data_IF_986449422642
#
_entry.id   IF_986449422642
#
_cell.length_a   1.000
_cell.length_b   1.000
_cell.length_c   1.000
_cell.angle_alpha   90.00
_cell.angle_beta   90.00
_cell.angle_gamma   90.00
#
_symmetry.space_group_name_H-M   'P 1'
#
loop_
_entity.id
_entity.type
_entity.pdbx_description
1 polymer ?
#
# COMPACT_ATOMS: atom_id res chain seq x y z
N UNK A 1 38.81 -38.74 60.11
CA UNK A 1 37.97 -38.21 61.48
C UNK A 1 36.56 -38.01 60.55
N UNK A 2 35.76 -39.21 60.23
CA UNK A 2 34.58 -39.30 61.23
C UNK A 2 33.69 -38.73 61.47
N UNK A 3 32.21 -38.70 60.80
CA UNK A 3 31.41 -39.73 60.11
C UNK A 3 30.01 -39.63 60.54
N UNK A 4 29.29 -40.35 60.39
CA UNK A 4 27.71 -39.84 59.95
C UNK A 4 27.11 -39.69 58.88
N UNK A 5 26.57 -40.38 57.58
CA UNK A 5 25.63 -41.35 58.17
C UNK A 5 24.37 -40.53 56.36
N UNK A 6 23.42 -40.92 56.16
CA UNK A 6 23.40 -42.42 55.51
C UNK A 6 22.71 -42.61 54.20
N UNK A 7 22.96 -42.89 53.50
CA UNK A 7 22.12 -44.29 52.03
C UNK A 7 20.74 -43.55 51.51
N UNK A 8 20.41 -43.60 50.14
CA UNK A 8 20.41 -44.22 48.77
C UNK A 8 19.31 -45.43 49.49
N UNK A 9 17.95 -45.13 48.52
CA UNK A 9 18.10 -45.75 47.24
C UNK A 9 16.37 -46.18 46.48
N UNK A 10 16.46 -45.59 44.99
CA UNK A 10 15.38 -46.39 44.52
C UNK A 10 14.59 -47.70 44.92
N UNK A 11 13.33 -47.12 43.92
CA UNK A 11 12.42 -47.85 43.59
C UNK A 11 11.62 -49.39 44.25
N UNK A 12 10.24 -49.48 44.14
CA UNK A 12 9.53 -50.71 43.58
C UNK A 12 8.63 -50.99 44.33
N UNK A 13 7.45 -50.72 43.42
CA UNK A 13 5.83 -51.48 43.44
C UNK A 13 5.25 -52.48 44.71
N UNK A 14 3.98 -52.20 44.71
CA UNK A 14 2.71 -52.53 45.44
C UNK A 14 2.38 -52.29 47.07
N UNK A 15 1.19 -52.27 47.60
CA UNK A 15 0.18 -53.11 47.24
C UNK A 15 -0.55 -52.16 48.21
N UNK A 16 -1.89 -52.10 47.82
CA UNK A 16 -3.40 -52.02 48.08
C UNK A 16 -3.60 -52.31 49.17
N UNK A 17 -4.02 -51.62 49.98
CA UNK A 17 -4.98 -51.81 50.81
C UNK A 17 -5.19 -50.66 51.93
N UNK A 18 -5.94 -50.36 52.60
CA UNK A 18 -6.79 -49.37 53.61
C UNK A 18 -6.60 -47.70 53.69
N UNK A 19 -7.53 -47.45 52.62
CA UNK A 19 -8.22 -46.33 52.68
C UNK A 19 -10.08 -46.41 52.20
N UNK A 20 -10.68 -46.88 53.06
CA UNK A 20 -11.90 -46.17 53.09
C UNK A 20 -13.00 -47.40 54.19
N UNK A 21 -13.12 -46.37 55.30
CA UNK A 21 -13.84 -47.07 56.56
C UNK A 21 -13.91 -45.32 56.81
N UNK A 22 -14.96 -44.68 56.31
CA UNK A 22 -15.68 -43.31 56.91
C UNK A 22 -16.34 -42.76 56.01
N UNK A 23 -17.93 -42.49 56.17
CA UNK A 23 -18.25 -41.44 54.96
C UNK A 23 -19.19 -42.74 54.20
N UNK A 24 -19.93 -43.39 55.25
CA UNK A 24 -21.45 -43.42 54.72
C UNK A 24 -22.56 -42.44 55.12
N UNK A 25 -23.17 -41.83 55.08
CA UNK A 25 -23.89 -40.85 55.77
C UNK A 25 -24.56 -39.65 54.75
N UNK A 26 -25.63 -39.60 54.44
CA UNK A 26 -26.23 -38.88 53.54
C UNK A 26 -26.14 -38.94 52.08
N UNK A 27 -26.29 -39.86 51.45
CA UNK A 27 -26.48 -39.87 50.14
C UNK A 27 -28.33 -40.54 50.36
N UNK A 28 -29.38 -39.87 49.93
CA UNK A 28 -30.37 -40.36 49.73
C UNK A 28 -30.57 -41.26 48.60
N UNK A 29 -31.22 -42.58 48.71
CA UNK A 29 -31.71 -42.63 47.43
C UNK A 29 -32.84 -42.44 46.52
N UNK A 30 -32.15 -41.68 45.73
CA UNK A 30 -33.02 -41.32 44.80
C UNK A 30 -33.91 -42.51 44.22
N UNK A 31 -35.30 -42.53 43.98
CA UNK A 31 -36.19 -43.05 43.49
C UNK A 31 -35.81 -42.95 42.09
N UNK A 32 -36.91 -44.43 41.24
CA UNK A 32 -36.10 -44.29 39.86
C UNK A 32 -36.76 -43.52 39.10
N UNK A 33 -37.88 -43.03 39.42
CA UNK A 33 -38.11 -41.63 38.87
C UNK A 33 -37.66 -39.91 39.05
N UNK A 34 -37.38 -40.01 40.12
CA UNK A 34 -36.42 -38.68 40.58
C UNK A 34 -35.14 -39.02 39.45
N UNK A 35 -34.19 -40.18 39.07
CA UNK A 35 -33.18 -40.08 38.17
C UNK A 35 -33.88 -39.82 36.93
N UNK A 36 -34.94 -40.61 36.55
CA UNK A 36 -35.63 -40.24 35.17
C UNK A 36 -35.91 -38.67 34.89
N UNK A 37 -36.02 -38.29 36.16
CA UNK A 37 -36.57 -36.43 35.73
C UNK A 37 -35.35 -35.33 35.22
N UNK A 38 -34.72 -36.20 36.44
CA UNK A 38 -32.96 -35.40 35.87
C UNK A 38 -32.19 -35.70 35.03
N UNK A 39 -32.67 -36.46 34.43
CA UNK A 39 -31.91 -37.39 33.01
C UNK A 39 -32.79 -36.37 32.21
N UNK A 40 -34.27 -36.04 32.27
CA UNK A 40 -35.24 -35.55 31.40
C UNK A 40 -34.63 -33.97 31.32
N UNK A 41 -34.63 -33.32 32.67
CA UNK A 41 -34.43 -31.91 32.51
C UNK A 41 -33.05 -31.97 32.02
N UNK A 42 -31.93 -32.44 32.23
CA UNK A 42 -30.32 -32.98 31.39
C UNK A 42 -30.07 -32.58 30.12
N UNK A 43 -31.45 -33.75 29.92
CA UNK A 43 -31.54 -33.67 28.19
C UNK A 43 -31.86 -32.47 27.77
N UNK A 44 -32.93 -31.50 28.33
CA UNK A 44 -34.01 -30.37 27.59
C UNK A 44 -33.40 -29.28 27.91
N UNK A 45 -32.50 -29.59 28.83
CA UNK A 45 -31.27 -28.42 29.39
C UNK A 45 -29.71 -28.60 28.52
N UNK A 46 -29.65 -29.27 27.75
CA UNK A 46 -28.80 -29.45 26.52
C UNK A 46 -29.54 -29.41 24.98
N UNK A 47 -30.51 -29.49 25.25
CA UNK A 47 -31.45 -29.43 23.70
C UNK A 47 -31.60 -27.89 23.51
N UNK A 48 -32.05 -27.14 24.82
CA UNK A 48 -31.95 -25.95 24.78
C UNK A 48 -30.66 -25.12 24.51
N UNK A 49 -29.70 -25.81 25.11
CA UNK A 49 -27.97 -25.09 24.92
C UNK A 49 -27.99 -25.31 23.49
N UNK A 50 -28.06 -26.68 22.95
CA UNK A 50 -27.79 -26.56 21.50
C UNK A 50 -28.92 -25.86 20.63
N UNK A 51 -30.03 -25.63 20.74
CA UNK A 51 -31.01 -24.83 20.07
C UNK A 51 -31.30 -23.50 20.16
N UNK A 52 -30.06 -22.69 21.42
CA UNK A 52 -29.23 -21.16 21.46
C UNK A 52 -28.24 -21.19 20.32
N UNK A 53 -27.57 -22.76 20.86
CA UNK A 53 -26.18 -22.35 19.75
C UNK A 53 -26.33 -22.30 18.02
N UNK A 54 -27.73 -22.74 17.62
CA UNK A 54 -28.03 -22.76 16.07
C UNK A 54 -28.31 -21.57 16.13
N UNK A 55 -29.06 -20.25 16.75
CA UNK A 55 -29.53 -19.34 16.73
C UNK A 55 -28.71 -18.28 16.58
N UNK A 56 -26.90 -18.83 16.69
CA UNK A 56 -26.02 -17.24 16.73
C UNK A 56 -25.17 -17.72 15.51
N UNK A 57 -25.44 -18.38 14.54
CA UNK A 57 -25.00 -18.10 13.42
C UNK A 57 -24.37 -16.38 12.75
N UNK A 58 -23.88 -16.04 13.57
CA UNK A 58 -23.59 -14.64 13.20
C UNK A 58 -22.50 -14.38 11.68
N UNK A 59 -23.64 -14.58 10.61
CA UNK A 59 -22.91 -14.44 9.21
C UNK A 59 -22.21 -13.19 9.08
N UNK A 60 -20.97 -13.28 9.09
CA UNK A 60 -20.16 -12.17 9.10
C UNK A 60 -20.56 -10.92 7.86
N UNK A 61 -21.13 -11.43 6.82
CA UNK A 61 -20.68 -10.83 5.71
C UNK A 61 -22.57 -10.89 5.32
N UNK A 62 -23.11 -9.25 4.77
CA UNK A 62 -24.58 -9.52 4.23
C UNK A 62 -24.43 -9.59 3.25
N UNK A 63 -25.03 -10.31 1.95
CA UNK A 63 -25.25 -10.58 1.14
C UNK A 63 -26.07 -9.20 -0.12
N UNK A 64 -25.37 -8.58 -0.96
CA UNK A 64 -26.30 -7.53 -1.67
C UNK A 64 -28.00 -8.18 -1.67
N UNK A 65 -28.27 -9.55 -1.97
CA UNK A 65 -29.51 -10.09 -2.06
C UNK A 65 -30.74 -9.50 -0.80
N UNK A 66 -29.72 -9.37 0.21
CA UNK A 66 -30.41 -8.81 1.26
C UNK A 66 -30.56 -7.17 1.41
N UNK A 67 -29.74 -6.47 0.91
CA UNK A 67 -29.88 -4.91 0.83
C UNK A 67 -30.90 -4.48 0.08
N UNK A 68 -31.53 -3.54 0.81
CA UNK A 68 -32.43 -2.84 0.50
C UNK A 68 -32.30 -1.25 0.74
N UNK A 69 -32.67 -0.39 -0.08
CA UNK A 69 -33.36 0.93 0.03
C UNK A 69 -33.63 1.23 1.70
N UNK A 70 -33.48 2.38 2.12
CA UNK A 70 -34.13 2.63 3.27
C UNK A 70 -33.29 1.68 4.51
N UNK A 71 -32.23 1.30 4.29
CA UNK A 71 -31.72 0.60 5.53
C UNK A 71 -30.27 1.17 6.26
N UNK A 72 -30.54 1.20 7.51
CA UNK A 72 -29.35 1.80 8.08
C UNK A 72 -28.15 1.09 8.47
N UNK A 73 -27.04 2.13 8.18
CA UNK A 73 -25.44 1.00 8.25
C UNK A 73 -24.53 2.14 9.83
N UNK A 74 -24.04 1.27 9.67
CA UNK A 74 -22.43 2.08 10.16
C UNK A 74 -21.22 2.11 9.20
N UNK A 75 -20.40 2.94 9.13
CA UNK A 75 -19.19 2.88 8.50
C UNK A 75 -18.24 3.12 9.48
N UNK A 76 -16.69 2.75 9.11
CA UNK A 76 -16.03 2.78 10.28
C UNK A 76 -14.44 3.73 9.04
N UNK A 77 -14.08 4.38 9.94
CA UNK A 77 -12.70 5.35 9.35
C UNK A 77 -12.00 6.10 10.30
N UNK A 78 -10.84 6.11 9.67
CA UNK A 78 -9.93 7.58 10.47
C UNK A 78 -10.24 8.57 9.71
N UNK A 79 -10.08 9.65 10.75
CA UNK A 79 -10.91 11.35 10.18
C UNK A 79 -9.61 12.53 10.87
N UNK A 80 -9.25 11.65 12.37
CA UNK A 80 -7.66 12.10 12.89
C UNK A 80 -6.91 11.14 13.59
N UNK A 81 -5.73 11.28 13.42
CA UNK A 81 -4.63 10.74 14.03
C UNK A 81 -4.36 9.40 13.29
N UNK A 82 -5.26 8.02 14.19
CA UNK A 82 -5.14 6.55 14.04
C UNK A 82 -6.19 6.32 14.87
N UNK A 83 -6.92 7.03 15.35
CA UNK A 83 -8.11 6.61 16.18
C UNK A 83 -9.13 6.07 14.50
N UNK A 84 -10.21 4.88 15.01
CA UNK A 84 -10.98 4.63 14.22
C UNK A 84 -12.19 5.22 14.92
N UNK A 85 -13.03 5.55 13.92
CA UNK A 85 -14.21 6.56 14.36
C UNK A 85 -15.19 5.82 13.52
N UNK A 86 -16.91 6.15 13.53
CA UNK A 86 -17.56 5.70 13.00
C UNK A 86 -18.62 6.99 12.46
N UNK A 87 -19.06 6.39 11.21
CA UNK A 87 -20.04 7.17 10.88
C UNK A 87 -21.48 6.44 10.43
N UNK A 88 -22.57 7.68 10.08
CA UNK A 88 -23.62 6.81 9.81
C UNK A 88 -23.78 6.82 8.26
N UNK A 89 -24.66 5.79 7.82
CA UNK A 89 -24.55 5.19 6.37
C UNK A 89 -26.01 5.15 6.20
N UNK A 90 -26.64 5.75 4.98
CA UNK A 90 -28.07 5.50 4.78
C UNK A 90 -28.42 4.52 3.57
N UNK A 91 -28.63 3.44 3.36
CA UNK A 91 -28.66 2.75 2.03
C UNK A 91 -29.72 3.31 1.17
N UNK A 92 -29.59 4.33 -0.10
CA UNK A 92 -30.77 4.50 -0.89
C UNK A 92 -31.26 4.03 -2.18
N UNK A 93 -29.93 3.18 -3.02
CA UNK A 93 -30.51 2.48 -4.27
C UNK A 93 -29.30 0.79 -4.49
N UNK A 94 -29.25 -0.31 -5.17
CA UNK A 94 -29.07 -1.06 -5.73
C UNK A 94 -28.42 -0.37 -7.24
N UNK A 95 -27.14 -0.48 -7.30
CA UNK A 95 -27.10 0.35 -8.94
C UNK A 95 -26.41 -1.16 -9.94
N UNK A 96 -26.54 -1.20 -10.67
CA UNK A 96 -26.22 -2.30 -11.83
C UNK A 96 -24.41 -2.15 -11.70
N UNK A 97 -23.84 -2.55 -11.47
CA UNK A 97 -22.09 -2.06 -11.70
C UNK A 97 -21.36 -2.76 -13.20
N UNK A 98 -20.78 -2.40 -13.51
CA UNK A 98 -19.39 -2.52 -14.45
C UNK A 98 -18.86 -2.96 -14.34
N UNK A 99 -17.61 -3.53 -15.39
CA UNK A 99 -16.25 -3.72 -15.51
C UNK A 99 -15.96 -4.73 -14.37
N UNK A 100 -16.73 -5.88 -14.29
CA UNK A 100 -16.61 -6.85 -13.71
C UNK A 100 -16.82 -7.21 -12.26
N UNK A 101 -17.76 -5.74 -11.44
CA UNK A 101 -18.39 -5.69 -10.54
C UNK A 101 -20.15 -6.01 -11.02
N UNK A 102 -20.89 -6.89 -10.66
CA UNK A 102 -22.26 -7.19 -10.80
C UNK A 102 -22.72 -5.96 -10.14
N UNK A 103 -23.19 -5.35 -9.19
CA UNK A 103 -23.49 -4.58 -8.56
C UNK A 103 -22.75 -3.70 -7.47
N UNK A 104 -23.54 -2.29 -7.68
CA UNK A 104 -22.90 -1.14 -6.70
C UNK A 104 -24.18 -0.78 -5.70
N UNK A 105 -23.83 -0.46 -4.40
CA UNK A 105 -24.71 -0.31 -3.70
C UNK A 105 -24.97 1.44 -3.11
N UNK A 106 -25.90 2.35 -3.71
CA UNK A 106 -25.85 3.82 -3.87
C UNK A 106 -26.32 3.89 -1.67
N UNK A 107 -25.50 5.00 -1.35
CA UNK A 107 -25.20 5.21 -0.03
C UNK A 107 -24.89 6.76 0.28
N UNK A 108 -25.66 7.64 1.30
CA UNK A 108 -25.92 8.57 1.67
C UNK A 108 -24.93 8.27 3.10
N UNK A 109 -23.76 9.18 3.50
CA UNK A 109 -22.91 9.42 4.17
C UNK A 109 -23.77 10.23 5.43
N UNK A 110 -23.44 10.31 6.49
CA UNK A 110 -23.92 11.43 7.57
C UNK A 110 -22.96 11.22 9.05
N UNK A 111 -22.99 12.25 9.51
CA UNK A 111 -22.04 12.84 10.81
C UNK A 111 -21.62 13.81 10.93
N UNK A 112 -21.55 14.01 12.16
CA UNK A 112 -20.31 15.58 12.44
C UNK A 112 -19.11 15.23 12.13
N UNK A 113 -18.12 14.01 11.64
CA UNK A 113 -16.72 13.77 11.10
C UNK A 113 -17.16 14.13 9.79
N UNK A 114 -17.81 13.95 9.07
CA UNK A 114 -18.58 13.31 7.76
C UNK A 114 -18.78 15.18 7.32
N UNK A 115 -19.91 15.75 8.11
CA UNK A 115 -20.43 17.44 7.82
C UNK A 115 -18.44 18.31 8.06
N UNK A 116 -17.62 18.12 8.88
CA UNK A 116 -16.99 18.85 9.46
C UNK A 116 -15.81 18.96 8.28
N UNK A 117 -15.73 17.32 8.01
CA UNK A 117 -14.70 16.89 6.60
C UNK A 117 -15.19 17.41 4.94
N UNK A 118 -16.23 18.28 4.83
CA UNK A 118 -16.70 18.63 3.96
C UNK A 118 -17.52 17.36 3.20
N UNK A 119 -17.82 16.43 3.55
CA UNK A 119 -18.18 15.11 3.06
C UNK A 119 -17.34 14.29 2.73
N UNK A 120 -17.94 13.28 2.07
CA UNK A 120 -16.83 11.82 1.48
C UNK A 120 -15.23 12.18 1.18
N UNK A 121 -14.34 12.08 2.16
CA UNK A 121 -13.14 12.37 1.35
C UNK A 121 -11.91 11.31 0.92
N UNK A 122 -11.38 11.52 -0.63
CA UNK A 122 -10.17 10.88 -0.69
C UNK A 122 -9.62 10.15 0.67
N UNK A 123 -9.01 8.80 0.42
CA UNK A 123 -8.76 8.05 1.77
C UNK A 123 -9.64 7.78 2.72
N UNK A 124 -10.69 7.99 2.03
CA UNK A 124 -11.98 7.21 3.13
C UNK A 124 -12.55 5.96 1.95
N UNK A 125 -11.99 5.86 0.91
CA UNK A 125 -12.25 4.63 0.12
C UNK A 125 -11.51 3.29 1.14
N UNK A 126 -12.51 2.54 0.76
CA UNK A 126 -12.07 1.55 1.67
C UNK A 126 -12.97 1.02 3.01
N UNK A 127 -13.59 2.02 3.32
CA UNK A 127 -14.10 2.04 4.97
C UNK A 127 -14.95 0.88 4.67
N UNK A 128 -15.25 0.53 5.41
CA UNK A 128 -16.25 -0.57 6.08
C UNK A 128 -17.37 -0.13 6.24
N UNK A 129 -18.19 -0.44 5.80
CA UNK A 129 -19.93 -0.24 5.86
C UNK A 129 -20.64 -1.70 6.73
N UNK A 130 -21.12 -1.37 7.37
CA UNK A 130 -22.05 -2.68 8.61
C UNK A 130 -23.62 -2.38 8.71
N UNK A 131 -24.22 -3.14 8.53
CA UNK A 131 -26.05 -3.40 8.79
C UNK A 131 -26.24 -4.65 9.37
N UNK A 132 -26.70 -4.35 10.69
CA UNK A 132 -26.56 -5.01 11.71
C UNK A 132 -25.85 -5.84 12.17
N UNK A 133 -24.57 -4.98 12.30
CA UNK A 133 -23.60 -5.64 12.40
C UNK A 133 -23.09 -6.53 11.45
N UNK A 134 -23.58 -7.04 10.20
CA UNK A 134 -22.91 -7.68 9.39
C UNK A 134 -22.06 -6.91 8.02
N UNK A 135 -20.78 -7.28 7.75
CA UNK A 135 -20.08 -6.40 6.73
C UNK A 135 -20.84 -6.29 5.32
N UNK A 136 -21.31 -5.20 5.19
CA UNK A 136 -22.14 -5.32 3.61
C UNK A 136 -20.88 -4.69 1.85
N UNK A 137 -20.39 -3.76 2.97
CA UNK A 137 -19.40 -3.12 1.75
C UNK A 137 -18.22 -2.37 1.94
N UNK A 138 -17.78 -1.68 1.19
CA UNK A 138 -16.92 -0.92 1.31
C UNK A 138 -17.09 0.73 0.75
N UNK A 139 -17.10 1.83 1.41
CA UNK A 139 -17.03 2.99 0.51
C UNK A 139 -16.10 2.95 -0.87
N UNK A 140 -16.49 3.60 -1.50
CA UNK A 140 -15.28 2.92 -2.87
C UNK A 140 -15.70 4.49 -4.28
N UNK A 141 -16.69 4.77 -4.26
CA UNK A 141 -16.73 6.02 -5.06
C UNK A 141 -17.61 7.12 -4.87
N UNK A 142 -17.49 8.02 -4.95
CA UNK A 142 -18.07 9.27 -4.74
C UNK A 142 -17.85 10.34 -6.26
N UNK A 143 -18.61 11.30 -6.33
CA UNK A 143 -18.53 12.28 -7.47
C UNK A 143 -18.18 13.89 -6.83
N UNK A 144 -16.99 14.37 -7.95
CA UNK A 144 -15.96 16.05 -8.00
C UNK A 144 -17.49 16.40 -8.13
N UNK A 145 -17.31 17.75 -7.74
CA UNK A 145 -18.34 19.07 -7.73
C UNK A 145 -19.72 18.97 -7.21
N UNK A 146 -19.67 18.21 -6.35
CA UNK A 146 -21.48 18.03 -5.26
C UNK A 146 -21.34 18.12 -4.01
N UNK A 147 -22.62 17.45 -3.67
CA UNK A 147 -22.67 17.75 -2.37
C UNK A 147 -21.54 16.79 -1.14
N UNK A 148 -20.78 15.96 -1.66
CA UNK A 148 -19.62 15.46 -1.48
C UNK A 148 -20.07 13.69 -0.27
N UNK A 149 -21.85 13.45 0.14
CA UNK A 149 -21.86 13.10 0.62
C UNK A 149 -22.63 11.64 0.47
N UNK A 150 -22.97 11.48 -1.71
CA UNK A 150 -23.28 10.58 -1.70
C UNK A 150 -22.33 9.87 -2.33
N UNK A 151 -22.32 8.16 -2.02
CA UNK A 151 -21.01 7.27 -2.45
C UNK A 151 -21.78 5.54 -2.99
N UNK A 152 -20.52 5.40 -3.95
CA UNK A 152 -21.26 4.04 -4.02
C UNK A 152 -19.82 3.42 -3.19
N UNK A 153 -20.74 2.40 -2.67
CA UNK A 153 -20.29 1.22 -1.63
C UNK A 153 -19.84 -0.18 -3.55
N UNK A 154 -18.86 -0.41 -2.90
CA UNK A 154 -18.61 -2.26 -3.70
C UNK A 154 -18.86 -3.04 -3.09
N UNK A 155 -19.75 -4.10 -2.79
CA UNK A 155 -20.64 -4.98 -2.26
C UNK A 155 -19.05 -5.94 -1.57
N UNK A 156 -19.35 -6.50 -0.03
CA UNK A 156 -17.98 -7.10 -0.29
C UNK A 156 -17.47 -8.29 -0.49
N UNK A 157 -18.83 -8.93 -0.82
CA UNK A 157 -19.00 -10.39 -1.76
C UNK A 157 -17.80 -10.18 -3.41
N UNK A 158 -17.60 -8.93 -3.50
CA UNK A 158 -17.01 -8.44 -4.97
C UNK A 158 -15.04 -8.51 -4.50
N UNK A 159 -15.26 -7.91 -3.05
CA UNK A 159 -13.89 -7.70 -2.88
C UNK A 159 -13.49 -9.12 -2.79
N UNK A 160 -14.32 -10.27 -1.39
CA UNK A 160 -13.72 -11.48 -1.30
C UNK A 160 -13.48 -12.38 -2.62
N UNK A 161 -13.91 -11.80 -3.98
CA UNK A 161 -13.56 -12.68 -5.21
C UNK A 161 -11.37 -12.05 -5.22
N UNK A 162 -11.25 -11.54 -4.62
CA UNK A 162 -9.59 -10.64 -4.79
C UNK A 162 -8.62 -12.52 -4.26
N UNK A 163 -9.41 -12.52 -3.54
CA UNK A 163 -8.28 -13.76 -2.04
C UNK A 163 -8.27 -14.61 -3.24
N UNK A 164 -9.59 -15.27 -4.19
CA UNK A 164 -8.87 -16.05 -5.09
C UNK A 164 -7.79 -16.39 -6.19
N UNK A 165 -7.75 -14.99 -6.51
CA UNK A 165 -6.28 -14.63 -7.35
C UNK A 165 -4.93 -15.23 -6.81
N UNK A 166 -4.60 -15.16 -5.48
CA UNK A 166 -3.47 -15.47 -4.84
C UNK A 166 -3.14 -16.82 -4.91
N UNK A 167 -4.18 -17.93 -5.00
CA UNK A 167 -4.39 -19.38 -5.18
C UNK A 167 -3.75 -19.74 -6.40
N UNK A 168 -4.31 -18.45 -7.39
CA UNK A 168 -3.41 -19.31 -8.94
C UNK A 168 -2.03 -18.15 -8.99
N UNK A 169 -0.97 -18.81 -8.91
CA UNK A 169 0.21 -18.80 -9.36
C UNK A 169 0.18 -19.09 -11.17
N UNK A 170 -0.29 -18.10 -11.63
CA UNK A 170 -0.34 -18.22 -13.23
C UNK A 170 0.29 -16.79 -13.31
N UNK A 171 1.79 -16.67 -13.93
CA UNK A 171 2.44 -15.64 -14.75
C UNK A 171 1.58 -15.72 -15.84
N UNK A 172 0.76 -14.75 -16.58
CA UNK A 172 -0.23 -14.67 -17.07
C UNK A 172 0.27 -13.09 -18.02
N UNK A 173 1.04 -13.08 -19.29
CA UNK A 173 1.47 -11.96 -20.22
C UNK A 173 0.44 -10.74 -20.45
N UNK A 174 0.82 -10.14 -19.86
CA UNK A 174 0.23 -8.10 -20.18
C UNK A 174 -0.87 -8.62 -21.25
N UNK A 175 -2.19 -9.13 -21.10
CA UNK A 175 -3.13 -8.46 -22.02
C UNK A 175 -3.27 -7.32 -22.24
N UNK A 176 -2.99 -5.82 -22.85
CA UNK A 176 -3.30 -4.54 -22.87
C UNK A 176 -4.53 -5.16 -23.83
N UNK A 177 -6.03 -4.75 -22.13
CA UNK A 177 -7.14 -4.41 -23.23
C UNK A 177 -7.34 -3.33 -23.17
N UNK A 178 -8.27 -2.39 -23.77
CA UNK A 178 -8.93 -0.94 -23.82
C UNK A 178 -10.14 -0.99 -23.54
N UNK A 179 -10.13 -0.84 -21.82
CA UNK A 179 -11.21 -0.23 -21.79
C UNK A 179 -12.00 0.50 -22.17
N UNK A 180 -13.15 0.97 -22.41
CA UNK A 180 -14.23 2.27 -22.60
C UNK A 180 -14.80 2.67 -20.99
N UNK A 181 -14.41 3.35 -20.97
CA UNK A 181 -14.85 4.53 -19.14
C UNK A 181 -16.03 4.56 -19.57
N UNK A 182 -17.21 4.35 -18.58
CA UNK A 182 -18.32 5.14 -18.22
C UNK A 182 -17.92 5.79 -16.70
N UNK A 183 -18.99 6.70 -16.08
CA UNK A 183 -18.94 8.12 -15.47
C UNK A 183 -18.99 8.10 -14.07
N UNK A 184 -17.65 6.94 -13.40
CA UNK A 184 -17.52 7.05 -12.15
C UNK A 184 -16.30 8.02 -12.04
N UNK A 185 -15.64 9.06 -11.98
CA UNK A 185 -14.54 9.34 -11.69
C UNK A 185 -14.02 8.97 -10.14
N UNK A 186 -12.94 8.06 -10.32
CA UNK A 186 -12.07 8.48 -9.25
C UNK A 186 -10.43 8.43 -9.53
N UNK A 187 -9.78 9.78 -10.31
CA UNK A 187 -8.35 9.31 -10.53
C UNK A 187 -7.41 8.99 -8.46
N UNK A 188 -7.05 7.74 -8.77
CA UNK A 188 -6.67 7.95 -7.20
C UNK A 188 -5.45 9.05 -6.84
N UNK A 189 -5.78 9.89 -5.76
CA UNK A 189 -4.66 10.70 -5.52
C UNK A 189 -3.20 10.24 -5.05
N UNK A 190 -2.55 10.53 -5.37
CA UNK A 190 -1.23 10.27 -4.22
C UNK A 190 -0.68 11.40 -3.74
N UNK A 191 -0.16 11.83 -2.29
CA UNK A 191 0.33 12.89 -2.24
C UNK A 191 1.97 12.71 -1.74
N UNK A 192 2.48 13.86 -2.60
CA UNK A 192 3.99 13.38 -2.97
C UNK A 192 4.38 14.90 -1.81
N UNK A 193 5.54 14.32 -0.92
CA UNK A 193 6.55 15.03 0.07
C UNK A 193 7.93 15.17 -0.35
N UNK A 194 8.50 16.07 -0.37
CA UNK A 194 10.25 15.69 -0.76
C UNK A 194 10.62 16.77 -1.84
N UNK A 195 9.68 16.85 -3.04
CA UNK A 195 9.76 17.37 -4.11
C UNK A 195 8.98 18.93 -4.04
N UNK A 196 9.62 19.35 -4.60
CA UNK A 196 9.31 21.26 -5.12
C UNK A 196 8.75 21.29 -6.27
N UNK A 197 8.13 22.63 -6.37
CA UNK A 197 7.45 23.37 -7.65
C UNK A 197 7.83 22.48 -8.88
N UNK A 198 8.56 22.69 -9.41
CA UNK A 198 9.18 21.91 -11.05
C UNK A 198 9.61 20.70 -10.86
N UNK A 199 10.00 19.86 -10.13
CA UNK A 199 10.57 18.73 -9.56
C UNK A 199 8.84 17.98 -9.43
N UNK A 200 8.00 18.58 -8.35
CA UNK A 200 7.00 18.08 -8.31
C UNK A 200 5.73 18.48 -9.77
N UNK A 201 5.65 19.60 -10.27
CA UNK A 201 4.94 19.30 -11.73
C UNK A 201 5.43 18.17 -12.63
N UNK A 202 6.65 18.07 -12.89
CA UNK A 202 7.17 17.38 -13.54
C UNK A 202 6.83 15.78 -13.56
N UNK A 203 6.86 15.49 -12.07
CA UNK A 203 6.09 14.11 -11.60
C UNK A 203 4.84 14.31 -11.43
N UNK A 204 4.11 15.24 -11.45
CA UNK A 204 2.59 15.13 -11.54
C UNK A 204 2.11 14.92 -13.02
N UNK A 205 2.79 15.81 -13.93
CA UNK A 205 2.72 15.70 -15.28
C UNK A 205 2.62 14.23 -15.86
N UNK A 206 3.75 13.58 -15.37
CA UNK A 206 3.99 11.99 -15.46
C UNK A 206 2.84 10.97 -15.23
N UNK A 207 2.32 11.13 -13.93
CA UNK A 207 1.60 10.52 -13.18
C UNK A 207 0.08 10.47 -13.82
N UNK A 208 -0.30 11.91 -14.15
CA UNK A 208 -1.44 11.70 -15.45
C UNK A 208 -2.25 10.41 -16.41
N UNK A 209 -0.37 9.93 -16.64
CA UNK A 209 -0.71 8.83 -17.68
C UNK A 209 -1.13 7.85 -17.00
N UNK A 210 -1.09 7.78 -15.93
CA UNK A 210 -1.83 6.38 -15.08
C UNK A 210 -2.84 7.13 -14.51
N UNK A 211 -3.47 7.93 -14.66
CA UNK A 211 -4.58 8.42 -13.22
C UNK A 211 -4.58 8.58 -12.29
N UNK A 212 -3.06 9.43 -11.92
CA UNK A 212 -3.12 9.34 -10.98
C UNK A 212 -2.86 11.02 -10.20
N UNK A 213 -3.60 11.93 -9.37
CA UNK A 213 -3.82 12.66 -9.30
C UNK A 213 -2.82 13.37 -8.30
N UNK A 214 -1.74 13.32 -8.56
CA UNK A 214 -0.24 14.35 -7.51
C UNK A 214 -0.96 15.40 -6.53
N UNK A 215 -1.06 15.56 -5.32
CA UNK A 215 -1.82 16.51 -4.32
C UNK A 215 -0.05 16.92 -3.79
N UNK A 216 0.49 17.57 -3.17
CA UNK A 216 1.66 18.17 -2.32
C UNK A 216 1.01 17.76 -0.81
N UNK A 217 1.85 16.66 -0.64
CA UNK A 217 1.33 16.65 0.97
C UNK A 217 2.41 16.99 1.59
N UNK A 218 2.35 17.17 3.29
CA UNK A 218 3.34 17.32 4.24
C UNK A 218 4.72 16.75 4.12
N UNK A 219 5.28 17.61 4.43
CA UNK A 219 6.88 16.68 4.67
C UNK A 219 6.96 15.86 6.17
N UNK A 220 6.20 15.23 6.70
CA UNK A 220 6.16 14.93 7.90
C UNK A 220 5.53 15.40 9.06
N UNK A 221 5.58 14.31 10.45
CA UNK A 221 5.42 15.12 11.42
C UNK A 221 6.86 15.47 12.48
N UNK A 222 6.57 16.58 12.96
CA UNK A 222 7.83 17.01 13.47
C UNK A 222 8.43 16.36 14.33
N UNK A 223 7.48 15.62 15.34
CA UNK A 223 7.81 15.08 16.48
C UNK A 223 7.64 13.74 16.55
N UNK A 224 7.32 12.87 15.14
CA UNK A 224 7.13 11.29 14.83
C UNK A 224 8.82 10.87 14.30
N UNK A 225 9.48 10.17 14.82
CA UNK A 225 10.84 9.68 13.76
C UNK A 225 10.00 8.44 12.70
N UNK A 226 9.56 9.07 11.43
CA UNK A 226 8.82 8.66 10.64
C UNK A 226 9.67 7.41 9.98
N UNK A 227 11.52 7.61 10.06
CA UNK A 227 12.81 6.19 9.92
C UNK A 227 12.55 4.91 10.38
N UNK A 228 11.55 4.94 11.68
CA UNK A 228 11.72 3.25 12.47
C UNK A 228 11.13 2.31 11.00
N UNK A 229 12.04 1.30 11.01
CA UNK A 229 11.58 0.22 10.11
C UNK A 229 11.32 -0.95 11.05
N UNK A 230 10.56 -1.34 11.47
CA UNK A 230 10.50 -2.57 12.61
C UNK A 230 9.21 -2.03 13.86
N UNK A 231 8.51 -2.98 14.54
CA UNK A 231 7.32 -3.40 15.28
C UNK A 231 7.46 -1.98 16.56
N UNK A 232 7.20 -0.85 15.91
CA UNK A 232 6.23 -0.48 16.55
C UNK A 232 5.32 -1.00 17.43
N UNK A 233 4.89 -1.85 18.16
CA UNK A 233 4.15 -2.78 18.64
C UNK A 233 3.07 -1.77 19.34
N UNK A 234 1.58 -2.23 18.43
CA UNK A 234 0.08 -1.25 18.60
C UNK A 234 0.03 -0.16 17.60
N UNK A 235 -0.44 -0.98 16.49
CA UNK A 235 -1.50 -0.89 15.39
C UNK A 235 -2.09 -2.14 14.98
N UNK A 236 -3.21 -2.54 15.49
CA UNK A 236 -3.56 -4.05 14.67
C UNK A 236 -4.74 -3.45 13.65
N UNK A 237 -3.62 -3.17 12.33
CA UNK A 237 -4.34 -3.11 11.06
C UNK A 237 -5.43 -3.87 11.53
N UNK A 238 -6.40 -3.44 11.30
CA UNK A 238 -7.84 -3.75 11.25
C UNK A 238 -9.13 -3.14 10.61
N UNK A 239 -10.23 -3.45 10.33
CA UNK A 239 -11.33 -2.66 9.58
C UNK A 239 -11.83 -1.73 10.38
N UNK A 240 -11.61 -0.54 9.42
CA UNK A 240 -11.78 0.71 9.38
C UNK A 240 -10.38 1.50 9.16
N UNK A 241 -9.21 0.76 9.90
CA UNK A 241 -7.96 1.49 9.71
C UNK A 241 -7.27 2.43 8.20
N UNK A 242 -6.87 3.42 8.80
CA UNK A 242 -5.98 3.94 8.18
C UNK A 242 -4.87 3.37 7.09
N UNK A 243 -4.56 2.93 5.77
CA UNK A 243 -3.30 2.73 5.50
C UNK A 243 -2.80 3.68 4.04
N UNK A 244 -1.62 3.57 3.38
CA UNK A 244 -1.07 4.10 2.86
C UNK A 244 -0.26 2.94 1.63
N UNK A 245 -0.55 3.41 0.21
CA UNK A 245 0.17 2.36 -0.91
C UNK A 245 0.70 3.33 -1.14
N UNK A 246 2.29 3.60 -0.74
CA UNK A 246 3.33 4.03 -0.91
C UNK A 246 4.28 3.45 -2.55
N UNK A 247 4.37 4.64 -3.32
CA UNK A 247 5.35 4.27 -4.47
C UNK A 247 6.67 4.70 -4.25
N UNK A 248 7.16 5.46 -2.96
CA UNK A 248 8.12 5.69 -2.62
C UNK A 248 8.35 5.92 -1.43
N UNK A 249 9.50 5.98 -0.84
CA UNK A 249 10.15 6.09 0.82
C UNK A 249 11.38 6.75 0.81
N UNK A 250 11.41 7.84 1.82
CA UNK A 250 13.21 8.19 2.26
C UNK A 250 12.33 10.05 2.00
N UNK A 251 13.81 10.68 1.22
CA UNK A 251 13.74 11.81 1.48
C UNK A 251 12.75 12.07 0.73
N UNK A 252 11.73 11.36 -0.48
CA UNK A 252 10.73 11.66 -1.47
C UNK A 252 10.12 10.53 -0.99
N UNK A 253 8.51 11.21 -0.35
CA UNK A 253 7.32 9.85 0.02
C UNK A 253 6.61 10.45 -1.21
N UNK A 254 6.29 9.29 -1.62
CA UNK A 254 4.58 9.38 -2.95
C UNK A 254 3.92 7.91 -2.58
N UNK A 255 2.71 8.35 -1.61
CA UNK A 255 1.39 7.78 -1.18
C UNK A 255 0.06 8.22 -1.30
N UNK A 256 -0.58 7.52 -1.79
CA UNK A 256 -1.93 7.06 -1.71
C UNK A 256 -2.72 6.55 -0.57
N UNK A 257 -3.52 7.46 0.38
CA UNK A 257 -4.22 6.71 1.42
C UNK A 257 -5.64 6.22 0.85
N UNK A 258 -5.79 5.03 1.91
CA UNK A 258 -6.98 4.14 1.91
C UNK A 258 -7.19 3.75 3.58
N UNK A 259 -8.24 2.84 3.23
CA UNK A 259 -8.86 2.33 4.40
C UNK A 259 -8.82 0.91 4.37
N UNK A 260 -8.78 0.05 5.50
CA UNK A 260 -9.18 -1.12 5.37
C UNK A 260 -10.27 -1.44 5.88
N UNK A 261 -11.03 -2.44 4.74
CA UNK A 261 -12.27 -2.76 4.80
C UNK A 261 -12.47 -4.09 5.63
N UNK A 262 -11.51 -5.23 5.11
CA UNK A 262 -11.88 -6.43 6.18
C UNK A 262 -10.08 -6.70 5.78
N UNK A 263 -10.19 -7.89 7.16
CA UNK A 263 -9.00 -8.41 7.71
C UNK A 263 -9.05 -9.79 8.01
N UNK A 264 -8.24 -10.49 7.34
CA UNK A 264 -8.74 -12.07 7.53
C UNK A 264 -7.05 -12.73 7.79
N UNK A 265 -7.01 -12.90 9.04
CA UNK A 265 -5.53 -13.57 9.65
C UNK A 265 -4.42 -12.19 9.48
N UNK A 266 -3.14 -12.44 8.12
CA UNK A 266 -2.41 -11.44 7.69
C UNK A 266 -2.66 -10.80 6.43
N UNK A 267 -4.14 -11.20 6.19
CA UNK A 267 -4.36 -10.27 4.76
C UNK A 267 -5.43 -9.36 4.54
N UNK A 268 -5.44 -8.23 3.61
CA UNK A 268 -6.55 -7.14 4.44
C UNK A 268 -6.83 -6.75 2.58
N UNK A 269 -8.60 -6.69 2.76
CA UNK A 269 -8.98 -6.26 1.95
C UNK A 269 -9.33 -4.61 1.82
N UNK A 270 -8.80 -3.73 1.00
CA UNK A 270 -9.23 -2.28 0.85
C UNK A 270 -9.35 -1.57 -0.43
N UNK A 271 -9.42 -0.29 -0.01
CA UNK A 271 -10.11 0.91 -1.32
C UNK A 271 -11.60 0.55 -1.91
N UNK A 272 -11.85 -0.98 -2.15
CA UNK A 272 -13.47 -0.99 -2.77
C UNK A 272 -13.45 -0.24 -4.53
N UNK A 273 -12.25 -0.05 -4.96
CA UNK A 273 -11.97 0.16 -6.40
C UNK A 273 -10.30 -0.27 -6.74
N UNK A 274 -10.23 -0.33 -7.88
CA UNK A 274 -8.47 -0.18 -7.90
C UNK A 274 -7.74 0.96 -7.70
N UNK A 275 -6.43 0.56 -7.24
CA UNK A 275 -5.21 1.99 -7.40
C UNK A 275 -4.99 2.41 -8.79
N UNK A 276 -4.48 1.05 -9.54
CA UNK A 276 -4.04 1.22 -10.71
C UNK A 276 -3.93 0.08 -11.59
N UNK A 277 -4.84 -0.80 -11.14
CA UNK A 277 -5.76 -1.97 -11.67
C UNK A 277 -4.60 -2.66 -12.53
N UNK A 278 -3.18 -2.67 -12.00
CA UNK A 278 -2.22 -3.72 -12.38
C UNK A 278 -2.20 -5.00 -12.40
N UNK A 279 -3.30 -5.62 -11.72
CA UNK A 279 -3.75 -7.25 -11.97
C UNK A 279 -2.11 -7.25 -10.30
N UNK A 280 -1.54 -8.52 -10.56
CA UNK A 280 -0.22 -8.43 -9.65
C UNK A 280 0.64 -7.67 -9.62
N UNK A 281 1.16 -7.24 -8.37
CA UNK A 281 1.87 -5.98 -7.87
C UNK A 281 2.43 -5.93 -6.87
N UNK A 282 3.64 -5.42 -6.13
CA UNK A 282 4.25 -5.54 -4.91
C UNK A 282 4.26 -4.07 -4.66
N UNK A 283 3.71 -3.47 -3.67
CA UNK A 283 3.86 -1.85 -3.46
C UNK A 283 4.40 -1.58 -2.13
N UNK A 284 4.31 -1.15 -1.58
CA UNK A 284 4.74 -0.65 -0.21
C UNK A 284 3.54 -0.35 0.86
N UNK A 285 3.35 -1.20 1.67
CA UNK A 285 1.83 -0.67 2.17
C UNK A 285 2.42 -0.30 3.99
N UNK A 286 1.87 0.88 4.40
CA UNK A 286 1.91 1.30 5.61
C UNK A 286 1.27 1.43 6.24
N UNK A 287 1.36 1.85 8.02
CA UNK A 287 0.04 2.40 8.68
C UNK A 287 0.08 4.39 8.30
N UNK A 288 -0.86 5.01 8.42
CA UNK A 288 -1.13 6.18 8.30
C UNK A 288 -1.90 7.14 9.20
N UNK A 289 -0.74 8.18 9.78
CA UNK A 289 -1.08 9.02 10.25
C UNK A 289 -2.33 9.89 9.93
N UNK A 290 -3.41 10.20 10.23
CA UNK A 290 -4.36 11.14 9.55
C UNK A 290 -4.25 12.79 10.42
N UNK A 291 -3.97 13.84 9.22
CA UNK A 291 -3.68 15.20 10.70
C UNK A 291 -5.51 15.85 10.29
N UNK A 292 -5.92 15.67 9.41
CA UNK A 292 -7.16 16.38 9.11
C UNK A 292 -8.19 15.66 8.04
N UNK A 293 -9.38 15.83 7.81
CA UNK A 293 -9.78 15.84 6.57
C UNK A 293 -10.42 17.19 5.96
N UNK A 294 -9.84 17.69 4.83
CA UNK A 294 -9.73 19.07 4.76
C UNK A 294 -10.74 19.05 3.06
N UNK A 295 -12.23 19.63 3.66
CA UNK A 295 -13.17 20.13 2.89
C UNK A 295 -12.95 20.76 1.50
N UNK A 296 -13.04 20.81 0.22
CA UNK A 296 -12.52 20.91 -0.85
C UNK A 296 -14.00 21.03 -1.80
N UNK A 297 -14.30 22.09 -2.89
CA UNK A 297 -15.14 22.11 -3.54
C UNK A 297 -15.05 21.05 -4.58
N UNK A 298 -14.00 20.33 -5.07
CA UNK A 298 -13.62 19.59 -6.52
C UNK A 298 -13.65 18.26 -5.83
N UNK A 299 -13.39 18.02 -4.99
CA UNK A 299 -12.97 16.50 -4.20
C UNK A 299 -12.71 16.54 -2.59
N UNK A 300 -13.27 16.52 -1.35
CA UNK A 300 -12.29 16.81 -0.04
C UNK A 300 -11.34 15.23 0.25
N UNK A 301 -10.22 16.11 0.66
CA UNK A 301 -9.29 14.73 1.18
C UNK A 301 -8.91 14.67 2.62
N UNK A 302 -8.54 13.37 2.45
CA UNK A 302 -7.48 13.30 3.63
C UNK A 302 -6.17 13.77 3.55
N UNK A 303 -5.51 14.68 4.64
CA UNK A 303 -4.25 14.84 4.81
C UNK A 303 -3.35 14.13 5.67
N UNK A 304 -2.29 13.56 5.31
CA UNK A 304 -2.02 12.30 6.01
C UNK A 304 -0.24 12.48 5.89
N UNK A 305 0.31 11.51 6.99
CA UNK A 305 1.82 11.09 6.28
C UNK A 305 1.53 9.60 6.93
N UNK A 306 2.58 8.71 5.60
CA UNK A 306 2.92 7.20 6.24
C UNK A 306 3.94 7.72 7.76
N UNK A 307 3.07 6.47 8.41
CA UNK A 307 3.82 5.91 9.44
C UNK A 307 4.98 4.97 8.96
N UNK A 308 5.08 3.12 9.93
CA UNK A 308 5.43 2.71 9.47
C UNK A 308 4.81 1.80 8.00
N UNK A 309 6.11 1.10 7.52
CA UNK A 309 5.50 0.03 6.88
C UNK A 309 4.83 -1.48 7.43
N UNK A 310 3.83 -1.65 7.02
CA UNK A 310 3.25 -3.07 8.00
C UNK A 310 3.56 -4.10 6.79
N UNK A 311 3.02 -3.80 5.31
CA UNK A 311 3.56 -5.25 4.71
C UNK A 311 3.49 -4.48 3.34
N UNK A 312 2.84 -5.36 2.85
CA UNK A 312 2.83 -5.04 0.74
C UNK A 312 1.37 -5.51 0.74
N UNK A 313 0.92 -4.72 -0.87
CA UNK A 313 0.21 -4.68 -1.68
C UNK A 313 0.31 -6.21 -2.73
N UNK A 314 -0.33 -7.01 -2.70
CA UNK A 314 -0.16 -8.21 -3.93
C UNK A 314 -1.02 -8.01 -5.04
N UNK A 315 -2.46 -7.65 -5.14
CA UNK A 315 -3.19 -7.59 -5.95
C UNK A 315 -3.93 -5.94 -5.83
N UNK A 316 -4.18 -5.70 -7.24
CA UNK A 316 -4.45 -4.51 -7.31
C UNK A 316 -5.66 -4.52 -8.44
N UNK A 317 -6.92 -5.15 -8.30
CA UNK A 317 -8.01 -5.25 -9.20
C UNK A 317 -9.32 -4.72 -9.29
N UNK A 318 -9.93 -4.73 -9.76
CA UNK A 318 -11.49 -3.74 -9.79
C UNK A 318 -12.73 -3.67 -8.78
N UNK A 319 -12.33 -4.88 -8.05
CA UNK A 319 -13.23 -4.45 -6.43
C UNK A 319 -12.34 -4.22 -5.20
N UNK A 320 -10.81 -3.79 -5.48
CA UNK A 320 -10.25 -3.80 -4.83
C UNK A 320 -8.57 -4.12 -4.66
N UNK A 321 -8.12 -3.75 -3.67
CA UNK A 321 -6.90 -4.35 -3.11
C UNK A 321 -6.72 -5.46 -2.54
N UNK A 322 -5.80 -6.33 -2.34
CA UNK A 322 -5.23 -7.28 -1.59
C UNK A 322 -3.96 -6.89 -0.85
N UNK A 323 -3.77 -7.04 0.34
CA UNK A 323 -2.61 -6.74 1.13
C UNK A 323 -2.11 -7.55 2.16
N UNK A 324 -1.18 -7.82 2.18
CA UNK A 324 -0.36 -9.30 3.02
C UNK A 324 0.42 -8.22 4.23
N UNK A 325 -0.05 -8.52 5.50
CA UNK A 325 0.90 -7.52 6.63
C UNK A 325 1.98 -8.66 7.30
N UNK A 326 3.45 -8.20 7.56
CA UNK A 326 4.26 -8.43 7.64
C UNK A 326 4.99 -9.21 6.25
N UNK A 327 4.54 -9.26 5.75
CA UNK A 327 5.19 -9.53 4.57
C UNK A 327 5.85 -8.36 3.40
N UNK A 328 6.90 -7.89 2.92
CA UNK A 328 7.42 -7.15 2.74
C UNK A 328 7.73 -7.10 1.23
N UNK A 329 7.68 -5.61 0.24
CA UNK A 329 7.94 -6.21 -0.95
C UNK A 329 9.43 -5.55 -1.24
N UNK A 330 10.18 -6.07 -1.99
CA UNK A 330 11.39 -5.77 -3.11
C UNK A 330 11.20 -4.40 -3.08
N UNK A 331 12.37 -3.55 -2.54
CA UNK A 331 12.62 -2.23 -3.23
C UNK A 331 13.73 -1.80 -4.26
N UNK A 332 13.77 -0.89 -4.86
CA UNK A 332 14.88 -0.69 -5.52
C UNK A 332 15.31 0.97 -4.83
N UNK A 333 16.62 1.06 -3.91
CA UNK A 333 17.15 1.79 -3.44
C UNK A 333 17.70 2.87 -4.68
N UNK A 334 17.14 3.89 -4.54
CA UNK A 334 17.77 4.92 -5.18
C UNK A 334 19.02 6.25 -4.41
N UNK A 335 20.36 5.86 -5.16
CA UNK A 335 20.86 7.16 -4.31
C UNK A 335 21.69 8.54 -4.91
N UNK A 336 21.34 9.26 -5.09
CA UNK A 336 21.35 10.79 -5.88
C UNK A 336 21.90 11.20 -5.18
N UNK A 337 23.75 11.83 -5.58
CA UNK A 337 24.39 13.00 -5.24
C UNK A 337 24.71 13.76 -6.10
N UNK A 338 25.11 14.96 -5.29
CA UNK A 338 25.31 16.13 -6.72
C UNK A 338 26.27 16.79 -5.93
N UNK A 339 27.58 17.17 -6.41
CA UNK A 339 28.24 18.12 -6.13
C UNK A 339 27.81 18.91 -6.88
N UNK A 340 28.45 20.31 -6.18
CA UNK A 340 28.67 21.65 -6.87
C UNK A 340 29.52 22.12 -6.87
N UNK A 341 30.67 22.43 -7.94
CA UNK A 341 31.96 22.10 -8.00
C UNK A 341 32.22 24.01 -7.60
N UNK A 342 31.32 24.52 -8.23
CA UNK A 342 31.76 25.91 -8.37
C UNK A 342 31.17 26.55 -6.59
N UNK A 343 30.32 26.41 -6.22
CA UNK A 343 29.90 26.66 -4.60
C UNK A 343 30.82 25.50 -3.27
N UNK A 344 31.75 24.54 -3.80
CA UNK A 344 31.99 23.45 -2.94
C UNK A 344 30.97 22.84 -2.25
N UNK A 345 29.82 23.00 -2.83
CA UNK A 345 28.84 21.72 -1.43
C UNK A 345 28.37 20.52 -2.11
N UNK A 346 28.02 19.78 -1.49
CA UNK A 346 27.06 18.87 -1.96
C UNK A 346 25.74 18.45 -1.48
N UNK A 347 24.99 17.58 -2.18
CA UNK A 347 23.94 17.06 -1.61
C UNK A 347 23.27 15.81 -2.17
N UNK A 348 22.72 15.10 -1.33
CA UNK A 348 22.37 13.76 -1.26
C UNK A 348 21.36 13.51 -1.07
N UNK A 349 20.47 12.43 -1.73
CA UNK A 349 19.31 12.25 -1.44
C UNK A 349 19.10 10.72 -1.71
N UNK A 350 18.41 10.13 -0.77
CA UNK A 350 18.24 8.46 -0.49
C UNK A 350 16.67 8.27 -0.73
N UNK A 351 16.29 7.38 -1.51
CA UNK A 351 14.99 6.89 -1.66
C UNK A 351 14.80 5.26 -2.16
N UNK A 352 13.84 4.49 -1.01
CA UNK A 352 13.55 3.35 -2.01
C UNK A 352 12.04 3.51 -2.50
N UNK A 353 12.55 2.84 -3.57
CA UNK A 353 11.52 2.78 -5.04
C UNK A 353 10.82 1.60 -5.01
N UNK A 354 9.43 1.38 -5.44
CA UNK A 354 8.78 0.44 -5.97
C UNK A 354 9.62 -0.37 -7.04
N UNK A 355 9.32 -1.66 -7.05
CA UNK A 355 9.97 -2.39 -8.11
C UNK A 355 8.81 -2.21 -9.52
N UNK A 356 8.76 -1.31 -10.37
CA UNK A 356 7.42 -1.04 -11.26
C UNK A 356 7.51 -0.47 -12.39
N UNK A 357 7.81 -1.59 -13.38
CA UNK A 357 8.42 -1.21 -14.96
C UNK A 357 7.81 0.19 -15.10
N UNK A 358 6.95 0.85 -15.05
CA UNK A 358 6.61 1.86 -15.71
C UNK A 358 6.22 2.93 -14.55
N UNK A 359 6.36 3.01 -13.53
CA UNK A 359 6.95 3.82 -12.71
C UNK A 359 8.24 4.51 -12.21
N UNK A 360 8.72 3.56 -12.33
CA UNK A 360 10.55 3.71 -11.74
C UNK A 360 10.93 5.07 -12.51
N UNK A 361 10.76 4.91 -14.25
CA UNK A 361 11.48 6.12 -14.53
C UNK A 361 11.01 7.21 -14.34
N UNK A 362 9.53 7.91 -14.30
CA UNK A 362 9.17 9.34 -13.72
C UNK A 362 9.74 9.58 -12.04
N UNK A 363 9.35 8.56 -11.52
CA UNK A 363 10.33 8.69 -10.10
C UNK A 363 11.99 8.98 -10.00
N UNK A 364 12.31 8.26 -10.72
CA UNK A 364 13.90 8.82 -10.51
C UNK A 364 14.32 9.59 -11.19
N UNK A 365 13.73 9.92 -12.52
CA UNK A 365 14.03 11.37 -13.33
C UNK A 365 13.60 12.71 -12.10
N UNK A 366 12.41 12.83 -11.45
CA UNK A 366 11.79 13.68 -10.53
C UNK A 366 12.99 14.20 -9.46
N UNK A 367 12.91 13.14 -8.75
CA UNK A 367 13.96 12.82 -7.56
C UNK A 367 15.50 12.85 -8.09
N UNK A 368 15.87 12.92 -9.25
CA UNK A 368 17.32 13.45 -9.82
C UNK A 368 17.16 14.63 -9.94
N UNK A 369 16.30 15.48 -10.82
CA UNK A 369 16.19 16.76 -10.63
C UNK A 369 15.55 17.75 -9.44
N UNK A 370 14.82 17.08 -8.35
CA UNK A 370 15.33 17.65 -7.02
C UNK A 370 16.35 17.74 -6.29
N UNK A 371 17.31 16.37 -6.29
CA UNK A 371 18.41 16.70 -5.77
C UNK A 371 19.64 17.56 -6.35
N UNK A 372 19.53 17.69 -7.27
CA UNK A 372 20.55 18.66 -8.50
C UNK A 372 19.97 20.27 -8.21
N UNK A 373 18.61 20.00 -8.19
CA UNK A 373 18.36 22.02 -7.52
C UNK A 373 18.26 22.43 -5.90
N UNK A 374 18.14 21.41 -5.60
CA UNK A 374 18.63 21.60 -3.93
C UNK A 374 20.29 21.92 -4.04
N UNK A 375 21.15 21.00 -4.54
CA UNK A 375 22.69 21.21 -4.99
C UNK A 375 23.11 22.58 -5.49
N UNK A 376 22.22 23.11 -6.43
CA UNK A 376 22.80 24.28 -7.19
C UNK A 376 21.92 25.58 -6.48
N UNK A 377 21.03 25.19 -5.99
CA UNK A 377 20.17 26.45 -5.29
C UNK A 377 19.56 27.56 -6.44
N UNK A 378 19.82 27.13 -8.16
CA UNK A 378 19.40 28.36 -8.45
C UNK A 378 19.19 27.25 -10.03
N UNK A 379 18.63 27.85 -11.14
CA UNK A 379 17.87 27.14 -12.26
C UNK A 379 18.88 28.10 -13.59
N UNK A 380 20.10 27.16 -14.36
CA UNK A 380 20.31 27.96 -15.44
C UNK A 380 21.45 27.06 -15.99
N UNK A 381 22.38 27.73 -16.84
CA UNK A 381 23.35 27.09 -17.48
C UNK A 381 24.14 26.57 -16.11
N UNK A 382 24.93 25.58 -17.08
CA UNK A 382 25.93 25.04 -16.45
C UNK A 382 26.76 23.69 -17.40
N UNK A 383 27.57 23.16 -17.33
CA UNK A 383 28.22 21.61 -17.42
C UNK A 383 27.98 20.60 -16.87
N UNK A 384 27.11 19.71 -16.60
CA UNK A 384 27.30 18.87 -15.91
C UNK A 384 27.89 17.79 -16.55
N UNK A 385 28.39 16.19 -15.41
CA UNK A 385 29.00 15.09 -15.51
C UNK A 385 28.22 14.30 -14.82
N UNK A 386 27.46 13.38 -15.61
CA UNK A 386 26.52 12.12 -14.83
C UNK A 386 27.21 10.79 -15.03
N UNK A 387 26.80 10.17 -13.82
CA UNK A 387 27.70 8.74 -13.78
C UNK A 387 26.17 7.79 -13.05
N UNK A 388 25.48 7.30 -13.98
CA UNK A 388 24.41 6.38 -13.79
C UNK A 388 24.74 5.01 -13.52
N UNK A 389 25.02 4.27 -12.59
CA UNK A 389 25.25 2.96 -12.17
C UNK A 389 24.10 2.06 -11.88
N UNK A 390 23.31 1.02 -12.60
CA UNK A 390 22.69 -0.02 -12.61
C UNK A 390 22.85 -0.83 -11.98
N UNK A 391 22.33 -1.49 -10.83
CA UNK A 391 23.00 -3.02 -10.65
C UNK A 391 21.73 -3.58 -10.83
N UNK A 392 21.19 -5.25 -11.13
CA UNK A 392 20.55 -6.04 -11.11
C UNK A 392 21.12 -7.03 -10.14
N UNK A 393 20.21 -8.10 -9.48
CA UNK A 393 20.26 -9.01 -8.48
C UNK A 393 21.07 -10.26 -8.97
N UNK A 394 21.31 -10.27 -10.16
CA UNK A 394 22.25 -11.09 -10.85
C UNK A 394 23.21 -11.00 -11.45
N UNK A 395 24.38 -12.21 -10.79
CA UNK A 395 25.83 -11.43 -11.26
C UNK A 395 26.33 -11.03 -12.46
N UNK A 396 27.04 -10.10 -12.83
CA UNK A 396 27.25 -9.90 -14.51
C UNK A 396 26.07 -8.42 -14.54
N UNK A 397 24.57 -8.70 -14.07
CA UNK A 397 23.81 -7.59 -14.41
C UNK A 397 24.21 -6.17 -13.91
N UNK A 398 25.26 -5.25 -14.15
CA UNK A 398 26.06 -4.34 -13.95
C UNK A 398 25.94 -3.56 -15.30
N UNK A 399 25.29 -2.14 -14.93
CA UNK A 399 25.43 -0.51 -16.35
C UNK A 399 26.08 -0.01 -15.47
N UNK A 400 27.00 0.96 -16.10
CA UNK A 400 27.86 2.29 -15.91
C UNK A 400 27.89 2.90 -16.98
N UNK A 401 26.87 4.08 -16.73
CA UNK A 401 27.02 5.29 -18.07
C UNK A 401 27.33 6.33 -17.39
N UNK A 402 28.69 6.88 -18.37
CA UNK A 402 29.02 7.94 -18.00
C UNK A 402 29.04 9.53 -18.95
N UNK A 403 28.51 10.12 -18.97
CA UNK A 403 28.51 11.16 -19.92
C UNK A 403 28.71 12.65 -19.22
N UNK A 404 29.02 13.66 -19.91
CA UNK A 404 29.00 15.20 -19.83
C UNK A 404 28.20 16.11 -20.71
N UNK A 405 27.20 16.52 -20.03
CA UNK A 405 26.60 17.96 -20.90
C UNK A 405 26.57 19.35 -20.11
N UNK A 406 26.34 20.42 -21.47
CA UNK A 406 26.42 21.26 -21.42
C UNK A 406 25.16 22.08 -21.99
N UNK A 407 24.56 22.70 -20.76
CA UNK A 407 22.93 23.58 -21.39
C UNK A 407 23.55 25.23 -20.98
N UNK A 408 23.21 25.69 -21.84
CA UNK A 408 23.48 27.51 -21.66
C UNK A 408 21.66 27.69 -20.99
N UNK A 409 20.64 26.91 -20.70
CA UNK A 409 19.67 27.41 -20.18
C UNK A 409 19.08 26.38 -18.93
N UNK A 410 19.13 25.19 -18.78
CA UNK A 410 19.07 24.45 -17.33
C UNK A 410 19.82 23.25 -17.36
N UNK A 411 20.96 22.89 -16.43
CA UNK A 411 21.72 21.93 -16.59
C UNK A 411 20.89 20.77 -16.02
N UNK A 412 20.02 20.83 -14.90
CA UNK A 412 19.99 20.23 -13.99
C UNK A 412 18.86 19.17 -15.03
N UNK A 413 17.77 19.75 -16.10
CA UNK A 413 17.12 18.72 -17.49
C UNK A 413 17.96 18.11 -18.07
N UNK A 414 19.06 18.78 -19.10
CA UNK A 414 19.85 18.31 -19.75
C UNK A 414 20.93 17.12 -19.02
N UNK A 415 21.35 17.22 -17.71
CA UNK A 415 22.28 16.22 -16.90
C UNK A 415 21.61 15.39 -16.83
N UNK A 416 20.10 14.77 -17.12
CA UNK A 416 19.22 13.90 -16.89
C UNK A 416 18.57 13.50 -18.24
N UNK A 417 18.81 14.04 -19.33
CA UNK A 417 18.11 13.68 -20.47
C UNK A 417 18.36 12.08 -21.21
N UNK A 418 18.72 11.23 -20.44
CA UNK A 418 19.27 9.79 -20.64
C UNK A 418 18.90 9.01 -19.70
N UNK A 419 18.64 9.37 -18.60
CA UNK A 419 17.70 8.67 -17.51
C UNK A 419 16.56 7.76 -18.32
N UNK A 420 15.04 8.66 -18.82
CA UNK A 420 14.51 8.10 -19.28
C UNK A 420 14.76 6.88 -20.15
N UNK A 421 15.53 6.84 -21.31
CA UNK A 421 15.86 5.85 -22.24
C UNK A 421 16.44 4.45 -21.21
N UNK A 422 17.17 4.96 -20.98
CA UNK A 422 18.24 4.04 -20.01
C UNK A 422 17.14 3.00 -19.23
N UNK A 423 16.52 3.71 -18.34
CA UNK A 423 15.33 2.94 -17.69
C UNK A 423 14.40 2.04 -18.42
N UNK A 424 13.82 2.90 -19.24
CA UNK A 424 13.21 2.15 -20.74
C UNK A 424 13.59 0.51 -21.21
N UNK A 425 15.04 0.90 -21.06
CA UNK A 425 15.57 -0.40 -22.13
C UNK A 425 16.08 -1.35 -20.69
N UNK A 426 16.13 -1.09 -20.01
CA UNK A 426 16.34 -2.04 -18.58
C UNK A 426 15.24 -2.81 -18.10
N UNK A 427 14.25 -1.97 -18.07
CA UNK A 427 12.52 -2.44 -17.61
C UNK A 427 11.60 -3.36 -18.79
N UNK A 428 12.54 -3.22 -19.85
CA UNK A 428 11.60 -3.51 -20.77
C UNK A 428 12.78 -4.28 -21.84
N UNK A 429 13.92 -4.83 -21.27
CA UNK A 429 15.04 -5.65 -22.05
C UNK A 429 14.30 -6.84 -22.70
N UNK A 430 14.37 -6.77 -23.89
CA UNK A 430 13.95 -8.38 -24.70
C UNK A 430 14.73 -9.66 -24.57
N UNK A 431 15.80 -9.08 -24.27
CA UNK A 431 16.78 -10.39 -24.28
C UNK A 431 16.81 -11.69 -22.65
N UNK A 432 16.87 -10.38 -21.97
CA UNK A 432 16.75 -11.09 -20.59
C UNK A 432 15.94 -9.83 -19.21
N UNK A 433 14.95 -10.35 -18.28
CA UNK A 433 14.23 -9.90 -17.54
C UNK A 433 15.44 -9.32 -16.22
N UNK A 434 15.55 -7.89 -15.82
CA UNK A 434 16.54 -7.97 -15.06
C UNK A 434 15.58 -6.48 -13.69
N UNK A 435 15.91 -7.27 -12.90
CA UNK A 435 15.43 -6.98 -11.52
C UNK A 435 16.63 -6.47 -11.19
N UNK A 436 16.19 -4.87 -11.13
CA UNK A 436 17.34 -4.25 -10.27
C UNK A 436 16.96 -4.07 -8.96
N UNK A 437 18.42 -4.40 -8.24
CA UNK A 437 18.75 -4.48 -7.20
C UNK A 437 19.24 -2.46 -6.72
N UNK A 438 19.72 -1.94 -7.32
CA UNK A 438 19.94 -0.82 -6.71
C UNK A 438 20.42 0.50 -8.31
N UNK A 439 19.97 1.69 -7.79
CA UNK A 439 20.60 2.55 -8.67
C UNK A 439 21.03 3.93 -7.70
N UNK A 440 21.97 4.32 -8.83
CA UNK A 440 22.88 5.31 -7.92
C UNK A 440 23.52 6.31 -9.12
N UNK A 441 23.39 7.43 -8.95
CA UNK A 441 23.50 8.78 -9.88
C UNK A 441 24.24 9.72 -9.07
N UNK A 442 25.57 9.98 -9.43
CA UNK A 442 26.55 10.82 -9.19
C UNK A 442 26.57 11.70 -10.22
N UNK A 443 26.44 13.16 -9.54
CA UNK A 443 26.40 14.57 -10.38
C UNK A 443 27.00 15.10 -10.09
N UNK A 444 27.93 15.55 -11.04
CA UNK A 444 29.08 16.77 -11.19
C UNK A 444 29.02 18.44 -11.37
N UNK A 445 28.58 19.35 -11.09
CA UNK A 445 28.10 20.40 -12.00
C UNK A 445 29.08 21.41 -12.14
N UNK A 446 29.91 22.33 -12.81
CA UNK A 446 30.26 23.31 -12.58
C UNK A 446 29.49 24.54 -13.50
N UNK A 447 29.86 25.62 -12.86
CA UNK A 447 29.34 27.15 -14.25
C UNK A 447 29.97 27.17 -14.97
N UNK A 448 31.45 26.69 -15.53
CA UNK A 448 32.08 26.49 -16.71
C UNK A 448 31.26 25.98 -17.90
N UNK A 449 31.48 26.88 -18.97
CA UNK A 449 30.98 26.00 -20.82
C UNK A 449 32.34 25.27 -20.91
N UNK A 450 31.88 23.54 -20.60
CA UNK A 450 32.64 22.88 -21.33
C UNK A 450 32.04 22.06 -22.58
N UNK A 451 32.43 22.30 -23.42
CA UNK A 451 32.00 21.77 -24.95
C UNK A 451 32.90 21.28 -25.66
N UNK A 452 32.66 20.76 -26.61
CA UNK A 452 33.84 20.02 -27.97
C UNK A 452 32.65 19.48 -28.99
N UNK A 453 33.42 20.24 -29.97
CA UNK A 453 33.39 19.94 -31.62
C UNK A 453 34.21 19.39 -31.87
N UNK A 454 33.57 18.09 -32.37
CA UNK A 454 34.31 17.38 -33.87
C UNK A 454 34.36 18.16 -34.82
N UNK A 455 35.48 18.35 -35.06
CA UNK A 455 35.54 19.74 -36.46
C UNK A 455 36.13 18.52 -37.81
N UNK A 456 36.76 17.65 -37.55
CA UNK A 456 36.96 16.82 -38.73
C UNK A 456 37.27 15.13 -38.29
N UNK A 457 36.91 14.78 -38.96
CA UNK A 457 36.75 12.87 -38.93
C UNK A 457 37.61 12.66 -40.04
N UNK A 458 38.92 12.11 -39.95
CA UNK A 458 39.98 11.80 -41.17
C UNK A 458 40.26 10.22 -41.06
N UNK A 459 39.81 9.54 -41.77
CA UNK A 459 40.39 8.26 -42.11
C UNK A 459 41.94 7.92 -42.56
N UNK A 460 42.28 7.32 -41.20
CA UNK A 460 43.88 7.15 -41.64
C UNK A 460 44.10 6.34 -43.07
N UNK A 461 43.22 5.90 -43.66
CA UNK A 461 43.56 5.04 -44.99
C UNK A 461 42.72 5.28 -45.78
N UNK A 462 42.86 5.50 -46.57
CA UNK A 462 42.10 6.14 -47.80
C UNK A 462 41.14 4.70 -48.78
N UNK A 463 41.61 3.67 -48.79
CA UNK A 463 41.03 2.35 -49.09
C UNK A 463 40.52 1.61 -48.11
N UNK A 464 39.50 1.12 -47.91
CA UNK A 464 38.79 0.14 -47.07
C UNK A 464 38.04 -0.87 -48.05
N UNK A 465 38.40 -2.05 -47.55
CA UNK A 465 38.21 -3.53 -47.78
C UNK A 465 37.32 -4.03 -47.17
N UNK A 466 36.66 -4.69 -47.51
CA UNK A 466 34.78 -5.86 -47.02
C UNK A 466 35.98 -6.52 -45.86
N UNK A 467 35.33 -5.87 -44.25
CA UNK A 467 35.48 -6.26 -43.29
C UNK A 467 36.62 -5.28 -42.23
N UNK A 468 36.64 -4.64 -42.96
CA UNK A 468 37.51 -3.40 -42.37
C UNK A 468 36.91 -2.39 -40.93
N UNK A 469 37.00 -2.57 -39.99
CA UNK A 469 36.62 -2.36 -38.95
C UNK A 469 37.11 -0.56 -39.12
N UNK A 470 36.25 0.58 -38.83
CA UNK A 470 36.31 2.13 -38.77
C UNK A 470 36.50 2.79 -37.80
#
# INVERSE_FOLDING_TARGET
MDSNQFIRSRNGVTKMERINKRHRGVLGEFTPLTILFIKFVLVFLVLFCLSVHTVFSNNLFMSISEVKPGMKGIGKTVFRGTKIENFQVDIVDIIKGEEGIDNFILAYLSGDRIETGGGISEGMSGSPVYIDGRLVGAVSYAWEMSEHNLCLLTPIQEMLKIFDFQTKTEHSLFGKYPFKKPVYPTTSSVMVSGLKDRSFNFLSNSLKKYNLKAVQGPYGLKEINLQEVGEVSFQRIEAGSAIGIQLSRGDVNITSIGTVTYREGNKILALGHPFLKKGDVSFLLSSVYIYHSLPNIVMPFKLGAPLNLVGKVTQDREAGILGEISSFPRIIPLKVNVDNLSSKSSFQMGVQLIDDPNLLEPLVSAITVQAIDNALNRIGKGTGQIVIELRGLKEGQYLKRENMFYSSNDIAIQAISEIPEIIDLIMNNYFEAVNLDQININVKIDNKKKIGRIEEVILEKSSLKPGDYL
#
